data_IF_848605585266
#
_entry.id   IF_848605585266
#
_cell.length_a   1.000
_cell.length_b   1.000
_cell.length_c   1.000
_cell.angle_alpha   90.00
_cell.angle_beta   90.00
_cell.angle_gamma   90.00
#
_symmetry.space_group_name_H-M   'P 1'
#
loop_
_entity.id
_entity.type
_entity.pdbx_description
1 polymer ?
#
# COMPACT_ATOMS: atom_id res chain seq x y z
N UNK A 1 15.94 -15.59 -0.64
CA UNK A 1 15.37 -14.44 -0.62
C UNK A 1 13.77 -14.15 -1.03
N UNK A 2 13.58 -12.93 0.03
CA UNK A 2 12.44 -12.21 -0.58
C UNK A 2 12.13 -11.51 -1.74
N UNK A 3 10.69 -11.12 -2.26
CA UNK A 3 11.05 -10.03 -3.28
C UNK A 3 9.58 -9.45 -3.07
N UNK A 4 9.28 -8.00 -3.82
CA UNK A 4 8.39 -7.51 -3.98
C UNK A 4 8.47 -7.28 -5.51
N UNK A 5 7.36 -7.83 -6.22
CA UNK A 5 7.57 -7.63 -7.67
C UNK A 5 6.55 -6.84 -8.32
N UNK A 6 6.23 -5.46 -8.38
CA UNK A 6 5.13 -4.76 -8.66
C UNK A 6 4.99 -4.71 -10.11
N UNK A 7 4.08 -4.38 -11.23
CA UNK A 7 3.96 -3.55 -11.93
C UNK A 7 3.87 -2.42 -12.81
N UNK A 8 4.36 -1.59 -12.91
CA UNK A 8 4.28 0.01 -13.16
C UNK A 8 3.38 0.61 -13.97
N UNK A 9 2.29 -0.17 -13.79
CA UNK A 9 0.84 0.06 -14.60
C UNK A 9 -0.58 0.99 -13.83
N UNK A 10 0.18 1.78 -12.91
CA UNK A 10 -1.08 2.12 -12.07
C UNK A 10 -0.56 2.63 -10.63
N UNK A 11 -1.22 3.65 -10.35
CA UNK A 11 -0.77 3.97 -8.68
C UNK A 11 -0.22 2.61 -8.01
N UNK A 12 0.09 2.63 -6.73
CA UNK A 12 0.22 1.80 -5.99
C UNK A 12 -0.82 1.22 -4.87
N UNK A 13 -1.35 0.30 -4.79
CA UNK A 13 -2.53 0.18 -3.69
C UNK A 13 -2.23 -0.29 -2.80
N UNK A 14 -3.26 -0.23 -1.42
CA UNK A 14 -2.86 -1.14 0.18
C UNK A 14 -2.65 -2.00 -0.44
N UNK A 15 -3.42 -3.19 -1.12
CA UNK A 15 -3.03 -4.21 -1.26
C UNK A 15 -1.30 -4.45 -1.35
N UNK A 16 -1.13 -3.84 -2.30
CA UNK A 16 0.66 -4.26 -2.96
C UNK A 16 1.65 -3.67 -1.84
N UNK A 17 0.92 -2.39 -1.17
CA UNK A 17 2.09 -2.25 0.04
C UNK A 17 1.83 -2.86 1.08
N UNK A 18 0.63 -3.55 1.36
CA UNK A 18 0.70 -4.53 2.42
C UNK A 18 1.74 -5.76 2.23
N UNK A 19 1.30 -6.47 0.88
CA UNK A 19 1.90 -6.99 0.67
C UNK A 19 3.96 -6.69 0.69
N UNK A 20 4.26 -5.67 0.53
CA UNK A 20 5.97 -5.61 0.58
C UNK A 20 6.47 -5.09 1.88
N UNK A 21 5.55 -4.68 2.44
CA UNK A 21 5.49 -4.30 4.64
C UNK A 21 5.81 -6.05 4.70
N UNK A 22 4.89 -6.89 4.23
CA UNK A 22 5.01 -8.59 5.08
C UNK A 22 6.60 -8.83 4.10
N UNK A 23 6.71 -8.84 3.16
CA UNK A 23 7.85 -9.38 2.50
C UNK A 23 9.39 -8.52 3.44
N UNK A 24 9.16 -7.52 3.28
CA UNK A 24 10.06 -6.46 4.25
C UNK A 24 10.55 -7.04 5.51
N UNK A 25 9.40 -7.53 6.45
CA UNK A 25 9.27 -7.86 7.92
C UNK A 25 9.72 -9.10 7.80
N UNK A 26 9.12 -10.25 7.06
CA UNK A 26 9.87 -11.36 7.15
C UNK A 26 11.42 -11.61 6.52
N UNK A 27 11.99 -11.05 5.56
CA UNK A 27 12.99 -10.51 4.62
C UNK A 27 14.39 -10.28 6.57
N UNK A 28 13.86 -9.27 7.00
CA UNK A 28 14.35 -8.32 7.55
C UNK A 28 14.68 -9.51 9.27
N UNK A 29 13.12 -10.47 9.48
CA UNK A 29 13.20 -11.14 10.85
C UNK A 29 14.13 -12.67 10.49
N UNK A 30 14.20 -12.74 9.25
CA UNK A 30 15.31 -13.71 8.48
C UNK A 30 16.83 -13.52 8.33
N UNK A 31 17.25 -12.26 8.51
CA UNK A 31 18.04 -11.59 8.23
C UNK A 31 18.81 -12.29 6.66
N UNK A 32 17.32 -11.99 5.91
CA UNK A 32 17.79 -12.37 4.47
C UNK A 32 17.57 -11.11 3.24
N UNK A 33 18.07 -11.29 2.25
CA UNK A 33 17.38 -9.71 1.12
C UNK A 33 16.34 -9.68 0.88
N UNK A 34 15.90 -8.72 0.73
CA UNK A 34 14.90 -8.14 -0.01
C UNK A 34 15.09 -7.43 -1.33
N UNK A 35 14.60 -8.59 -2.27
CA UNK A 35 14.46 -7.57 -3.74
C UNK A 35 13.21 -6.97 -4.44
N UNK A 36 13.60 -5.80 -4.65
CA UNK A 36 13.05 -4.81 -5.87
C UNK A 36 12.64 -5.24 -7.05
N UNK A 37 11.89 -5.74 -7.96
CA UNK A 37 11.83 -6.35 -9.22
C UNK A 37 10.55 -5.42 -9.53
N UNK A 38 10.59 -4.65 -10.77
CA UNK A 38 9.99 -4.20 -11.73
C UNK A 38 9.08 -4.96 -12.53
N UNK A 39 7.92 -5.15 -13.00
CA UNK A 39 7.58 -6.17 -13.33
C UNK A 39 6.99 -5.85 -14.90
N UNK A 40 7.54 -4.68 -15.74
CA UNK A 40 7.64 -4.21 -17.34
C UNK A 40 7.13 -5.11 -18.39
N UNK A 41 7.12 -6.18 -18.20
CA UNK A 41 7.19 -6.48 -19.59
C UNK A 41 6.01 -6.23 -20.67
N UNK A 42 4.95 -6.24 -20.11
CA UNK A 42 3.84 -5.45 -20.46
C UNK A 42 3.90 -4.02 -20.98
N UNK A 43 4.56 -4.01 -22.10
CA UNK A 43 4.90 -2.43 -22.52
C UNK A 43 3.42 -1.44 -22.69
N UNK A 44 2.68 -2.27 -23.06
CA UNK A 44 0.99 -1.37 -23.13
C UNK A 44 0.98 -0.79 -22.12
N UNK A 45 0.59 -1.45 -21.19
CA UNK A 45 0.19 -1.46 -19.83
C UNK A 45 1.20 -0.03 -18.98
N UNK A 46 2.04 -0.24 -19.11
CA UNK A 46 3.11 0.46 -18.29
C UNK A 46 2.95 1.97 -18.73
N UNK A 47 3.17 2.83 -17.43
CA UNK A 47 2.91 4.23 -17.30
C UNK A 47 4.27 4.49 -17.21
N UNK A 48 4.52 5.96 -17.62
CA UNK A 48 6.05 6.41 -17.68
C UNK A 48 5.81 6.97 -15.79
N UNK A 49 7.21 7.00 -15.05
CA UNK A 49 7.47 7.56 -13.74
C UNK A 49 6.85 6.68 -12.46
N UNK A 50 6.14 5.77 -12.92
CA UNK A 50 5.56 4.77 -11.91
C UNK A 50 6.46 3.90 -10.93
N UNK A 51 7.88 3.41 -11.87
CA UNK A 51 8.55 3.23 -11.12
C UNK A 51 9.31 3.67 -10.26
N UNK A 52 9.41 4.74 -10.60
CA UNK A 52 9.95 5.73 -9.43
C UNK A 52 9.30 6.45 -7.90
N UNK A 53 7.80 6.34 -8.63
CA UNK A 53 6.64 6.69 -7.78
C UNK A 53 6.61 5.70 -6.84
N UNK A 54 6.78 4.19 -7.63
CA UNK A 54 7.07 2.88 -6.50
C UNK A 54 8.47 2.76 -5.64
N UNK A 55 9.48 3.52 -5.84
CA UNK A 55 10.48 3.44 -5.23
C UNK A 55 10.49 4.74 -3.77
N UNK A 56 9.92 5.63 -4.30
CA UNK A 56 9.65 7.02 -3.24
C UNK A 56 9.03 6.75 -2.28
N UNK A 57 7.34 5.56 -2.70
CA UNK A 57 6.35 5.31 -1.81
C UNK A 57 7.43 4.16 -0.68
N UNK A 58 8.18 2.89 -1.26
CA UNK A 58 8.75 2.22 -0.21
C UNK A 58 9.70 3.08 0.10
N UNK A 59 10.29 3.79 0.10
CA UNK A 59 11.50 4.78 0.77
C UNK A 59 10.98 5.38 1.82
N UNK A 60 9.49 6.19 1.79
CA UNK A 60 8.56 6.79 2.69
C UNK A 60 8.61 5.75 4.21
N UNK A 61 8.12 4.37 3.74
CA UNK A 61 7.32 3.76 4.70
C UNK A 61 8.58 2.92 5.10
N UNK A 62 10.12 3.38 4.87
CA UNK A 62 11.26 2.76 5.37
C UNK A 62 11.40 1.29 5.05
N UNK A 63 11.06 0.76 3.87
CA UNK A 63 11.23 -0.04 3.36
C UNK A 63 12.68 -0.07 2.28
N UNK A 64 13.53 -0.46 2.37
CA UNK A 64 14.75 -0.55 1.81
C UNK A 64 15.09 -1.91 1.21
N UNK A 65 16.01 -1.98 -0.28
CA UNK A 65 15.69 -3.32 -0.97
C UNK A 65 17.79 -3.32 -0.99
N UNK A 66 18.06 -4.60 -0.92
CA UNK A 66 19.29 -5.37 -1.50
C UNK A 66 19.57 -5.22 -2.74
N UNK A 67 18.63 -5.44 -3.66
CA UNK A 67 18.98 -5.93 -4.98
C UNK A 67 17.58 -5.42 -5.60
N UNK A 68 17.99 -4.99 -7.10
CA UNK A 68 17.07 -3.94 -7.85
C UNK A 68 17.55 -4.56 -9.41
N UNK A 69 16.05 -4.90 -9.88
CA UNK A 69 15.87 -5.40 -11.23
C UNK A 69 14.97 -5.13 -12.34
N UNK A 70 15.16 -4.80 -13.38
CA UNK A 70 13.86 -4.66 -14.52
C UNK A 70 13.97 -6.12 -14.89
N UNK A 71 11.81 -6.47 -15.13
CA UNK A 71 12.50 -7.91 -15.68
C UNK A 71 12.18 -7.80 -17.18
N UNK A 72 12.28 -6.43 -17.97
CA UNK A 72 12.57 -6.54 -19.81
C UNK A 72 13.32 -6.61 -19.52
N UNK A 73 14.52 -6.23 -18.86
CA UNK A 73 15.71 -6.69 -19.06
C UNK A 73 16.64 -8.26 -19.23
N UNK A 74 15.64 -9.08 -18.57
CA UNK A 74 16.16 -10.69 -18.42
C UNK A 74 15.45 -11.19 -19.72
N UNK A 75 14.62 -10.90 -20.55
CA UNK A 75 13.85 -11.31 -21.89
C UNK A 75 14.76 -12.36 -22.07
N UNK A 76 15.95 -11.82 -22.65
CA UNK A 76 17.13 -13.36 -23.25
C UNK A 76 16.68 -14.34 -22.28
N UNK A 77 17.15 -14.22 -21.20
CA UNK A 77 17.12 -15.42 -19.88
C UNK A 77 15.89 -16.18 -20.25
N UNK A 78 14.86 -15.10 -20.04
CA UNK A 78 13.37 -16.30 -20.31
C UNK A 78 13.04 -17.22 -21.70
N UNK A 79 13.60 -16.56 -22.71
CA UNK A 79 13.78 -17.20 -23.86
C UNK A 79 14.57 -18.20 -24.13
N UNK A 80 15.88 -18.16 -23.45
CA UNK A 80 17.08 -19.60 -23.62
C UNK A 80 16.25 -20.57 -22.59
N UNK A 81 15.25 -19.91 -21.47
CA UNK A 81 14.78 -21.54 -20.72
C UNK A 81 13.80 -21.73 -21.75
N UNK A 82 12.94 -21.34 -21.97
CA UNK A 82 11.73 -21.69 -22.97
C UNK A 82 12.33 -22.44 -24.31
N UNK A 83 13.30 -22.06 -24.71
CA UNK A 83 14.47 -22.74 -25.61
C UNK A 83 14.57 -24.46 -25.02
N UNK A 84 15.56 -24.28 -24.01
CA UNK A 84 15.70 -25.10 -23.32
C UNK A 84 14.38 -26.63 -23.04
N UNK A 85 13.09 -25.56 -22.61
CA UNK A 85 11.57 -26.90 -22.51
C UNK A 85 11.58 -27.55 -24.02
N UNK A 86 11.88 -26.72 -24.90
CA UNK A 86 11.20 -27.05 -26.52
C UNK A 86 12.22 -28.20 -26.69
N UNK A 87 13.90 -27.70 -26.48
CA UNK A 87 14.69 -28.94 -26.71
C UNK A 87 14.43 -30.28 -26.07
N UNK A 88 14.06 -30.25 -24.82
CA UNK A 88 13.82 -31.42 -23.71
C UNK A 88 12.86 -31.93 -24.15
N UNK A 89 11.66 -31.80 -25.13
CA UNK A 89 10.47 -31.76 -25.22
C UNK A 89 9.41 -31.52 -23.97
N UNK A 90 9.55 -30.72 -23.22
CA UNK A 90 8.95 -30.58 -21.53
C UNK A 90 7.52 -29.22 -22.53
N UNK A 91 7.67 -28.59 -23.49
CA UNK A 91 7.60 -27.68 -24.13
C UNK A 91 7.06 -28.18 -25.72
N UNK A 92 6.47 -27.11 -26.37
CA UNK A 92 5.87 -27.39 -27.69
C UNK A 92 5.61 -26.12 -28.28
N UNK A 93 6.00 -25.93 -29.71
CA UNK A 93 5.01 -24.52 -30.65
C UNK A 93 3.64 -24.77 -30.83
N UNK A 94 2.92 -24.16 -30.36
CA UNK A 94 1.26 -24.26 -30.85
C UNK A 94 1.12 -23.09 -31.89
N UNK A 95 0.21 -23.40 -33.01
CA UNK A 95 -0.11 -22.76 -34.22
C UNK A 95 -1.55 -22.73 -34.18
N UNK A 96 -2.44 -22.82 -32.94
CA UNK A 96 -3.40 -22.56 -33.07
C UNK A 96 -3.67 -21.37 -32.45
N UNK A 97 -4.75 -20.60 -33.46
CA UNK A 97 -5.43 -19.13 -33.31
C UNK A 97 -5.92 -18.97 -32.72
N UNK A 98 -6.36 -17.02 -32.18
CA UNK A 98 -7.27 -16.76 -31.40
C UNK A 98 -8.82 -17.02 -31.43
N UNK A 99 -9.18 -17.57 -32.63
CA UNK A 99 -10.29 -17.53 -32.76
C UNK A 99 -10.51 -18.66 -33.06
N UNK A 100 -9.66 -20.12 -33.23
CA UNK A 100 -9.95 -20.97 -33.32
C UNK A 100 -10.28 -21.69 -31.46
N UNK A 101 -9.21 -20.87 -30.78
CA UNK A 101 -9.34 -21.16 -29.44
C UNK A 101 -10.72 -20.51 -28.78
N UNK A 102 -11.11 -19.51 -29.06
CA UNK A 102 -12.36 -18.55 -29.02
C UNK A 102 -13.25 -19.79 -28.99
N UNK A 103 -13.45 -20.26 -30.59
CA UNK A 103 -14.39 -20.94 -30.90
C UNK A 103 -14.71 -22.30 -29.77
N UNK A 104 -13.51 -23.30 -29.25
CA UNK A 104 -13.56 -23.96 -28.19
C UNK A 104 -13.93 -23.74 -26.90
N UNK A 105 -13.36 -22.68 -26.78
CA UNK A 105 -14.00 -22.21 -25.44
C UNK A 105 -15.74 -21.66 -25.29
N UNK A 106 -15.88 -21.25 -26.57
CA UNK A 106 -17.64 -20.86 -26.10
C UNK A 106 -18.13 -22.49 -26.66
N UNK A 107 -17.82 -23.83 -26.96
CA UNK A 107 -18.58 -24.95 -27.19
C UNK A 107 -18.38 -25.46 -25.68
N UNK A 108 -17.13 -25.15 -25.02
CA UNK A 108 -16.96 -25.69 -23.47
C UNK A 108 -17.88 -25.08 -22.99
N UNK A 109 -18.11 -23.84 -23.11
CA UNK A 109 -19.45 -22.57 -22.21
C UNK A 109 -21.14 -23.65 -22.72
N UNK A 110 -21.15 -23.75 -23.57
CA UNK A 110 -22.34 -24.41 -24.05
C UNK A 110 -22.76 -25.85 -23.57
N UNK A 111 -21.28 -26.46 -23.05
CA UNK A 111 -21.68 -27.54 -22.98
C UNK A 111 -21.16 -28.24 -21.02
N UNK A 112 -21.40 -26.56 -20.69
CA UNK A 112 -21.34 -26.20 -19.35
C UNK A 112 -20.12 -27.43 -18.46
N UNK A 113 -18.94 -26.97 -19.48
CA UNK A 113 -17.46 -27.77 -19.11
C UNK A 113 -16.45 -26.59 -19.10
N UNK A 114 -15.91 -26.66 -18.18
CA UNK A 114 -14.53 -25.94 -17.96
C UNK A 114 -13.74 -25.70 -19.44
N UNK A 115 -13.35 -24.95 -20.04
CA UNK A 115 -12.04 -25.06 -20.99
C UNK A 115 -10.89 -25.66 -20.53
N UNK A 116 -10.23 -26.59 -21.68
CA UNK A 116 -8.72 -26.63 -21.07
C UNK A 116 -8.33 -26.94 -23.00
N UNK A 117 -7.25 -26.80 -22.87
CA UNK A 117 -6.37 -26.60 -24.00
C UNK A 117 -6.42 -27.86 -24.46
N UNK A 118 -6.35 -28.80 -25.67
CA UNK A 118 -6.72 -30.34 -25.79
C UNK A 118 -5.35 -30.90 -26.73
N UNK A 119 -4.33 -30.30 -26.52
CA UNK A 119 -2.98 -30.45 -27.01
C UNK A 119 -3.02 -30.89 -28.46
N UNK A 120 -3.76 -29.86 -28.90
CA UNK A 120 -3.88 -29.99 -30.75
C UNK A 120 -2.98 -29.82 -31.16
N UNK A 121 -1.96 -29.03 -30.72
CA UNK A 121 -0.10 -28.96 -30.99
C UNK A 121 0.92 -30.22 -30.60
N UNK A 122 0.26 -30.37 -29.43
CA UNK A 122 1.31 -30.87 -28.83
C UNK A 122 1.68 -32.57 -29.20
N UNK A 123 1.07 -32.96 -30.22
CA UNK A 123 1.24 -34.10 -30.74
C UNK A 123 1.86 -34.09 -32.51
N UNK A 124 1.92 -33.04 -33.15
CA UNK A 124 2.57 -32.89 -34.23
C UNK A 124 4.09 -33.27 -34.17
N UNK A 125 4.03 -33.56 -35.67
CA UNK A 125 5.27 -34.48 -36.13
C UNK A 125 7.07 -33.14 -36.28
N UNK A 126 7.54 -33.18 -36.30
CA UNK A 126 8.89 -31.98 -35.95
C UNK A 126 8.56 -31.93 -37.50
N UNK A 127 8.50 -32.37 -38.55
CA UNK A 127 8.58 -31.92 -39.92
C UNK A 127 7.37 -31.12 -40.15
N UNK A 128 6.04 -31.38 -39.73
CA UNK A 128 5.08 -30.48 -40.13
C UNK A 128 5.03 -29.47 -39.14
N UNK A 129 6.16 -29.18 -38.05
CA UNK A 129 6.25 -28.06 -37.14
C UNK A 129 7.03 -26.97 -38.06
N UNK A 130 8.13 -27.80 -38.07
CA UNK A 130 9.14 -26.85 -39.25
C UNK A 130 8.83 -26.36 -40.38
N UNK A 131 7.14 -27.32 -41.55
CA UNK A 131 7.14 -26.50 -42.48
C UNK A 131 5.80 -25.74 -42.19
N UNK A 132 5.84 -25.13 -40.87
CA UNK A 132 4.21 -24.48 -40.95
C UNK A 132 4.68 -23.31 -40.13
N UNK A 133 4.49 -22.27 -41.60
CA UNK A 133 5.15 -20.75 -41.30
C UNK A 133 4.29 -19.94 -40.14
N UNK A 134 2.42 -20.70 -39.89
CA UNK A 134 1.98 -20.06 -38.71
C UNK A 134 2.97 -19.38 -38.02
N UNK A 135 2.38 -17.83 -37.42
CA UNK A 135 2.87 -17.74 -35.91
C UNK A 135 2.21 -18.41 -34.45
N UNK A 136 3.48 -18.99 -34.01
CA UNK A 136 3.29 -19.24 -32.90
C UNK A 136 3.90 -19.11 -31.50
N UNK A 137 2.86 -19.83 -30.50
CA UNK A 137 3.11 -19.36 -29.25
C UNK A 137 4.03 -20.79 -28.81
N UNK A 138 4.72 -20.45 -27.56
CA UNK A 138 5.27 -21.84 -26.83
C UNK A 138 4.10 -22.12 -25.67
N UNK A 139 3.88 -23.41 -25.65
CA UNK A 139 2.85 -24.16 -24.64
C UNK A 139 3.98 -24.91 -23.69
N UNK A 140 3.91 -24.77 -22.71
CA UNK A 140 4.33 -25.97 -21.73
C UNK A 140 3.65 -26.62 -21.41
N UNK A 141 4.02 -28.29 -21.58
CA UNK A 141 2.96 -29.46 -21.32
C UNK A 141 2.63 -29.39 -19.96
N UNK A 142 1.37 -30.05 -19.79
CA UNK A 142 0.89 -30.37 -18.44
C UNK A 142 1.38 -31.43 -17.35
N UNK A 143 1.89 -30.76 -16.13
CA UNK A 143 2.11 -31.81 -15.24
C UNK A 143 1.98 -33.26 -15.35
N UNK A 144 2.73 -34.12 -14.85
CA UNK A 144 2.14 -35.25 -14.99
C UNK A 144 2.31 -36.18 -13.11
N UNK A 145 2.14 -35.08 -12.23
CA UNK A 145 1.69 -35.34 -10.69
C UNK A 145 0.70 -34.61 -10.01
N UNK A 146 0.50 -34.54 -9.23
CA UNK A 146 0.02 -33.48 -8.35
C UNK A 146 0.96 -32.70 -7.35
N UNK A 147 0.52 -30.88 -7.93
CA UNK A 147 1.38 -29.90 -7.92
C UNK A 147 0.74 -29.65 -6.47
N UNK A 148 2.30 -29.53 -5.26
CA UNK A 148 1.56 -29.42 -4.17
C UNK A 148 2.60 -28.43 -3.66
N UNK A 149 2.09 -27.53 -2.65
CA UNK A 149 2.93 -25.89 -1.86
C UNK A 149 2.15 -26.24 -0.28
N UNK A 150 3.23 -25.71 0.45
CA UNK A 150 3.20 -24.84 1.65
C UNK A 150 2.83 -23.43 1.48
N UNK A 151 1.60 -23.08 2.08
CA UNK A 151 1.62 -21.68 2.30
C UNK A 151 0.99 -21.22 3.68
N UNK A 152 2.13 -20.46 4.28
CA UNK A 152 1.60 -19.65 5.95
C UNK A 152 0.19 -19.80 6.24
N UNK A 153 -0.73 -19.15 5.40
CA UNK A 153 -1.67 -18.73 5.70
C UNK A 153 -2.98 -19.90 5.03
N UNK A 154 -2.93 -20.35 3.98
CA UNK A 154 -3.31 -21.14 3.72
C UNK A 154 -3.04 -22.54 4.28
N UNK A 155 -2.24 -22.76 4.39
CA UNK A 155 -1.89 -24.05 4.68
C UNK A 155 -1.26 -25.04 3.43
N UNK A 156 -1.16 -26.60 3.07
CA UNK A 156 -0.92 -26.77 2.38
C UNK A 156 -1.71 -26.92 1.20
N UNK A 157 -1.72 -26.66 0.35
CA UNK A 157 -2.38 -26.76 -0.68
C UNK A 157 -2.42 -28.25 -1.61
N UNK A 158 -2.86 -28.57 -2.72
CA UNK A 158 -2.52 -29.21 -3.99
C UNK A 158 -3.74 -28.98 -4.78
N UNK A 159 -3.07 -29.73 -6.05
CA UNK A 159 -3.77 -29.20 -7.11
C UNK A 159 -3.32 -30.36 -8.53
N UNK A 160 -4.74 -31.02 -8.84
CA UNK A 160 -4.15 -32.55 -9.76
C UNK A 160 -4.18 -31.64 -11.12
N UNK A 161 -2.92 -32.44 -11.62
CA UNK A 161 -2.94 -32.38 -13.21
C UNK A 161 -3.93 -31.96 -14.26
N UNK A 162 -4.91 -32.19 -13.97
CA UNK A 162 -6.16 -32.21 -14.57
C UNK A 162 -6.28 -30.53 -14.73
N UNK A 163 -6.30 -30.07 -13.55
CA UNK A 163 -6.79 -28.54 -13.10
C UNK A 163 -5.54 -27.20 -13.68
N UNK A 164 -4.40 -27.94 -14.26
CA UNK A 164 -2.80 -27.37 -14.81
C UNK A 164 -2.92 -27.55 -16.14
N UNK A 165 -3.74 -27.28 -16.92
CA UNK A 165 -3.30 -27.04 -18.67
C UNK A 165 -2.19 -26.91 -18.74
N UNK A 166 -1.99 -27.39 -20.68
CA UNK A 166 -0.80 -26.97 -21.31
C UNK A 166 -1.05 -25.43 -21.34
N UNK A 167 -0.34 -24.75 -20.97
CA UNK A 167 -0.17 -23.17 -20.80
C UNK A 167 0.61 -22.31 -21.90
N UNK A 168 0.67 -21.35 -22.13
CA UNK A 168 1.67 -20.06 -22.68
C UNK A 168 2.52 -20.08 -21.66
N UNK A 169 3.51 -20.15 -22.31
CA UNK A 169 4.86 -19.73 -21.64
C UNK A 169 5.72 -18.59 -22.10
N UNK A 170 5.42 -18.18 -23.45
CA UNK A 170 5.67 -17.19 -24.36
C UNK A 170 4.94 -16.99 -25.43
N UNK A 171 4.56 -15.62 -25.41
CA UNK A 171 4.05 -15.10 -26.78
C UNK A 171 4.58 -15.71 -28.05
N UNK A 172 3.70 -14.58 -29.38
CA UNK A 172 4.19 -14.70 -30.80
C UNK A 172 5.34 -13.78 -30.68
N UNK A 173 5.04 -12.93 -30.34
CA UNK A 173 6.50 -11.87 -30.30
C UNK A 173 7.54 -11.66 -29.24
N UNK A 174 7.67 -13.54 -28.84
CA UNK A 174 8.64 -13.75 -27.40
C UNK A 174 8.93 -12.56 -26.97
N UNK A 175 7.87 -12.40 -26.11
CA UNK A 175 8.14 -11.69 -24.92
C UNK A 175 7.59 -13.23 -23.71
N UNK A 176 7.58 -13.19 -22.98
CA UNK A 176 7.29 -14.23 -21.85
C UNK A 176 5.96 -14.01 -21.41
N UNK A 177 5.14 -15.04 -20.76
CA UNK A 177 4.24 -15.02 -19.75
C UNK A 177 4.43 -14.32 -18.60
N UNK A 178 3.18 -13.83 -18.11
CA UNK A 178 3.49 -13.21 -16.39
C UNK A 178 4.19 -14.77 -15.56
N UNK A 179 3.35 -15.69 -15.75
CA UNK A 179 3.78 -16.86 -15.24
C UNK A 179 5.42 -17.56 -14.88
N UNK A 180 5.30 -17.59 -16.36
CA UNK A 180 6.55 -17.96 -16.99
C UNK A 180 7.84 -17.14 -16.34
N UNK A 181 7.87 -15.72 -16.96
CA UNK A 181 8.62 -14.48 -16.63
C UNK A 181 9.05 -14.69 -15.15
N UNK A 182 8.14 -14.38 -13.90
CA UNK A 182 8.45 -14.57 -12.31
C UNK A 182 8.63 -15.88 -12.19
N UNK A 183 8.31 -17.04 -12.26
CA UNK A 183 8.55 -18.56 -12.32
C UNK A 183 10.50 -18.26 -12.79
N UNK A 184 10.63 -18.35 -13.70
CA UNK A 184 11.96 -17.98 -13.84
C UNK A 184 12.98 -16.87 -13.13
N UNK A 185 12.23 -16.01 -13.12
CA UNK A 185 13.18 -15.22 -12.51
C UNK A 185 13.77 -14.98 -10.72
N UNK A 186 12.40 -15.83 -10.30
CA UNK A 186 12.57 -16.32 -8.48
C UNK A 186 13.50 -17.30 -8.67
N UNK A 187 13.71 -18.22 -9.67
CA UNK A 187 14.50 -19.56 -9.73
C UNK A 187 16.17 -18.73 -9.92
N UNK A 188 16.28 -17.74 -10.91
CA UNK A 188 17.46 -16.98 -11.16
C UNK A 188 18.37 -16.42 -9.88
N UNK A 189 17.24 -15.65 -9.17
CA UNK A 189 17.59 -15.03 -7.98
C UNK A 189 17.48 -15.41 -6.63
N UNK A 190 17.57 -16.78 -6.62
CA UNK A 190 17.22 -17.98 -5.44
C UNK A 190 16.64 -17.51 -4.62
N UNK A 191 15.03 -16.86 -4.59
CA UNK A 191 13.65 -16.76 -4.20
C UNK A 191 13.22 -17.56 -3.38
N UNK A 192 13.14 -17.39 -1.98
CA UNK A 192 12.70 -18.78 -1.04
C UNK A 192 11.51 -18.51 -0.56
N UNK A 193 10.89 -17.53 -0.70
CA UNK A 193 9.81 -17.55 -0.25
C UNK A 193 8.82 -16.03 -0.69
N UNK A 194 7.17 -16.50 -0.96
CA UNK A 194 6.49 -15.39 -2.11
C UNK A 194 5.56 -15.30 -1.42
N UNK A 195 5.54 -13.62 -0.83
CA UNK A 195 4.27 -13.44 -0.42
C UNK A 195 3.64 -12.10 -1.25
N UNK A 196 2.18 -12.70 -1.60
CA UNK A 196 1.42 -11.88 -2.47
C UNK A 196 0.20 -11.71 -2.35
N UNK A 197 -1.24 -11.57 -2.96
CA UNK A 197 -2.59 -11.38 -2.73
C UNK A 197 -2.91 -13.01 -3.16
N UNK A 198 -4.26 -12.86 -2.48
CA UNK A 198 -4.51 -14.57 -2.86
C UNK A 198 -4.95 -14.93 -4.39
N UNK A 199 -5.37 -13.84 -5.06
CA UNK A 199 -5.62 -13.70 -6.43
C UNK A 199 -4.79 -14.21 -7.22
N UNK A 200 -3.59 -14.56 -6.65
CA UNK A 200 -2.32 -15.05 -7.22
C UNK A 200 -2.26 -16.91 -6.71
N UNK A 201 -3.04 -17.07 -6.50
CA UNK A 201 -2.60 -18.53 -5.99
C UNK A 201 -2.97 -19.85 -7.03
N UNK A 202 -4.27 -19.99 -7.96
CA UNK A 202 -3.87 -20.68 -9.10
C UNK A 202 -3.09 -20.41 -9.77
N UNK A 203 -1.94 -19.00 -9.76
CA UNK A 203 -0.69 -19.45 -10.40
C UNK A 203 0.48 -19.92 -9.85
N UNK A 204 0.44 -19.99 -8.67
CA UNK A 204 1.46 -21.07 -7.77
C UNK A 204 1.89 -21.97 -8.28
N UNK A 205 0.83 -23.27 -8.76
CA UNK A 205 1.38 -24.44 -9.04
C UNK A 205 1.53 -24.66 -10.69
N UNK A 206 1.20 -23.28 -11.64
CA UNK A 206 1.77 -23.15 -12.73
C UNK A 206 3.56 -22.49 -12.75
N UNK A 207 3.44 -22.32 -11.61
CA UNK A 207 5.02 -21.11 -11.55
C UNK A 207 5.90 -22.67 -10.82
N UNK A 208 5.46 -23.40 -10.13
CA UNK A 208 6.15 -24.52 -9.66
C UNK A 208 6.30 -25.42 -10.53
N UNK A 209 5.17 -25.94 -11.61
CA UNK A 209 5.44 -26.73 -12.44
C UNK A 209 6.61 -25.74 -13.70
N UNK A 210 6.61 -25.00 -13.84
CA UNK A 210 7.88 -24.42 -14.78
C UNK A 210 9.14 -24.14 -14.44
N UNK A 211 9.35 -24.07 -12.71
CA UNK A 211 10.23 -24.46 -12.28
C UNK A 211 11.02 -25.51 -12.22
N UNK A 212 10.05 -26.74 -11.86
CA UNK A 212 10.43 -28.26 -11.53
C UNK A 212 10.59 -28.81 -13.25
N UNK A 213 10.05 -28.34 -14.03
CA UNK A 213 10.50 -28.44 -15.70
C UNK A 213 11.87 -28.35 -16.02
N UNK A 214 12.12 -26.98 -15.41
CA UNK A 214 13.92 -26.31 -15.61
C UNK A 214 14.82 -27.05 -15.16
N UNK A 215 14.26 -28.22 -14.15
CA UNK A 215 14.85 -28.63 -13.18
C UNK A 215 15.19 -28.24 -11.75
N UNK A 216 14.48 -27.05 -11.10
CA UNK A 216 14.81 -26.55 -10.10
C UNK A 216 14.26 -27.03 -8.80
N UNK A 217 14.70 -27.49 -8.03
CA UNK A 217 14.15 -28.62 -6.84
C UNK A 217 14.19 -27.46 -5.53
N UNK A 218 14.46 -26.59 -5.73
CA UNK A 218 14.65 -26.01 -3.74
C UNK A 218 12.96 -25.84 -3.89
N UNK A 219 12.94 -26.15 -2.80
CA UNK A 219 11.56 -26.38 -1.62
C UNK A 219 10.93 -24.51 -1.65
N UNK A 220 9.84 -24.03 -2.22
CA UNK A 220 9.30 -22.32 -2.15
C UNK A 220 8.22 -22.34 -0.89
N UNK A 221 8.12 -21.43 -0.14
CA UNK A 221 6.98 -21.10 0.73
C UNK A 221 6.41 -19.96 -0.06
N UNK A 222 5.06 -19.96 0.52
CA UNK A 222 4.16 -19.01 -0.08
C UNK A 222 3.62 -18.46 1.76
N UNK A 223 2.94 -16.85 1.18
CA UNK A 223 1.97 -16.79 1.66
C UNK A 223 1.16 -15.81 0.79
N UNK A 224 -0.27 -16.34 0.76
CA UNK A 224 -1.00 -15.79 -0.17
C UNK A 224 -2.46 -14.84 1.01
N UNK A 225 -1.44 -13.44 0.88
CA UNK A 225 -2.80 -12.41 1.68
C UNK A 225 -4.15 -12.27 1.73
N UNK A 226 -5.32 -12.31 2.64
CA UNK A 226 -6.46 -12.45 1.97
C UNK A 226 -6.82 -11.22 1.43
N UNK A 227 -7.73 -11.08 0.81
CA UNK A 227 -8.63 -9.92 -0.33
C UNK A 227 -8.72 -8.50 0.83
N UNK A 228 -8.41 -7.54 0.36
CA UNK A 228 -8.91 -6.52 1.23
C UNK A 228 -10.42 -6.04 0.72
N UNK A 229 -11.46 -5.90 2.04
CA UNK A 229 -12.67 -5.33 1.14
C UNK A 229 -12.48 -3.86 1.76
N UNK A 230 -13.38 -3.04 0.74
CA UNK A 230 -14.03 -1.97 0.70
C UNK A 230 -14.89 -1.42 2.04
N UNK A 231 -15.35 -0.25 2.83
CA UNK A 231 -16.35 0.10 3.53
C UNK A 231 -18.01 -1.57 3.38
N UNK A 232 -18.13 -1.56 2.21
CA UNK A 232 -19.40 -1.97 1.71
C UNK A 232 -19.44 -3.61 1.79
N UNK A 233 -17.69 -4.52 2.07
CA UNK A 233 -17.69 -5.30 2.37
C UNK A 233 -17.24 -5.91 0.79
N UNK A 234 -17.23 -5.30 -0.41
CA UNK A 234 -17.27 -5.65 -1.45
C UNK A 234 -15.22 -5.55 -1.31
N UNK A 235 -15.12 -6.55 -2.65
CA UNK A 235 -13.73 -6.58 -3.47
C UNK A 235 -13.01 -5.19 -3.38
N UNK A 236 -12.31 -4.53 -2.78
CA UNK A 236 -11.63 -3.15 -2.67
C UNK A 236 -11.40 -2.87 -4.20
N UNK A 237 -11.38 -1.96 -5.02
CA UNK A 237 -11.33 -1.82 -6.64
C UNK A 237 -10.06 -0.61 -6.20
N UNK A 238 -9.92 -0.54 -7.39
CA UNK A 238 -8.46 -0.03 -7.97
C UNK A 238 -8.70 1.56 -7.61
N UNK A 239 -10.42 1.67 -7.92
CA UNK A 239 -11.00 2.78 -8.59
C UNK A 239 -11.12 3.74 -7.18
N UNK A 240 -11.50 2.83 -6.21
CA UNK A 240 -12.02 3.85 -4.82
C UNK A 240 -10.38 4.73 -4.74
N UNK A 241 -10.70 5.64 -3.99
CA UNK A 241 -9.54 6.81 -3.94
C UNK A 241 -9.10 6.20 -2.36
N UNK A 242 -9.39 5.95 -1.43
CA UNK A 242 -8.66 4.71 -0.37
C UNK A 242 -8.34 3.82 -0.25
N UNK A 243 -7.91 3.19 -1.71
CA UNK A 243 -7.22 2.00 -1.98
C UNK A 243 -5.92 2.50 -2.33
N UNK A 244 -5.86 3.92 -2.90
CA UNK A 244 -4.55 4.39 -3.59
C UNK A 244 -3.68 4.98 -2.26
N UNK A 245 -2.49 4.61 -2.31
CA UNK A 245 -0.99 4.72 -1.21
C UNK A 245 -1.11 6.67 -0.80
N UNK A 246 -1.25 6.80 -2.43
CA UNK A 246 -0.67 7.75 -2.98
C UNK A 246 -1.61 9.09 -2.14
N UNK A 247 -3.16 9.07 -2.86
CA UNK A 247 -3.97 9.43 -2.05
C UNK A 247 -3.97 9.40 -0.37
N UNK A 248 -4.03 8.67 0.51
CA UNK A 248 -3.73 8.23 1.34
C UNK A 248 -2.66 9.42 2.03
N UNK A 249 -1.32 9.17 1.74
CA UNK A 249 -0.48 10.74 2.03
C UNK A 249 -1.11 11.93 1.43
N UNK A 250 -1.57 12.17 0.53
CA UNK A 250 -1.86 13.45 -0.06
C UNK A 250 -2.93 13.79 1.40
N UNK A 251 -3.45 13.13 1.72
CA UNK A 251 -4.73 13.34 2.67
C UNK A 251 -4.08 13.86 3.74
N UNK A 252 -2.76 13.39 3.93
CA UNK A 252 -2.13 13.71 5.22
C UNK A 252 -1.97 12.28 6.19
N UNK A 253 -2.27 11.58 6.06
CA UNK A 253 -2.19 10.72 6.93
C UNK A 253 -0.59 9.78 7.06
N UNK A 254 0.15 9.35 7.79
CA UNK A 254 1.27 9.45 8.20
C UNK A 254 1.67 8.22 7.29
N UNK A 255 2.92 8.01 6.99
CA UNK A 255 3.51 6.42 6.48
C UNK A 255 3.53 5.07 7.04
N UNK A 256 3.81 5.92 8.47
CA UNK A 256 4.18 5.15 9.86
C UNK A 256 2.37 4.70 10.36
N UNK A 257 1.54 5.46 10.20
CA UNK A 257 0.36 5.01 10.48
C UNK A 257 -0.71 4.26 9.57
N UNK A 258 -0.16 4.16 8.00
CA UNK A 258 -0.48 3.51 7.15
C UNK A 258 -0.13 1.86 7.57
N UNK A 259 1.42 2.33 7.50
CA UNK A 259 2.06 0.79 7.51
C UNK A 259 1.56 -0.36 9.11
N UNK A 260 1.37 0.44 10.25
CA UNK A 260 0.49 0.23 11.36
C UNK A 260 -0.88 -0.61 10.91
N UNK A 261 -1.60 -0.02 10.43
CA UNK A 261 -2.94 0.24 10.13
C UNK A 261 -2.61 -1.54 8.82
N UNK A 262 -2.12 -1.68 7.98
CA UNK A 262 -1.74 -2.25 6.84
C UNK A 262 -1.22 -3.74 7.72
N UNK A 263 -0.62 -3.78 8.90
CA UNK A 263 -0.28 -4.95 9.80
C UNK A 263 -1.20 -5.27 10.66
N UNK A 264 -2.09 -4.62 11.07
CA UNK A 264 -3.18 -4.86 12.13
C UNK A 264 -3.91 -5.33 11.24
N UNK A 265 -4.57 -5.01 9.92
CA UNK A 265 -5.67 -5.69 9.14
C UNK A 265 -5.55 -7.53 8.88
N UNK A 266 -6.46 -7.59 9.41
CA UNK A 266 -6.72 -9.23 9.48
C UNK A 266 -5.60 -10.40 10.73
N UNK A 267 -4.87 -9.40 11.65
CA UNK A 267 -4.02 -10.46 12.34
C UNK A 267 -4.02 -9.29 14.11
N UNK A 268 -3.90 -10.38 15.02
CA UNK A 268 -3.78 -9.96 15.99
C UNK A 268 -2.35 -9.36 16.55
N UNK A 269 -2.79 -8.09 16.90
CA UNK A 269 -1.05 -7.34 17.19
C UNK A 269 -1.16 -7.23 19.27
N UNK A 270 0.03 -7.13 19.50
CA UNK A 270 0.15 -6.80 21.09
C UNK A 270 -0.14 -5.49 21.54
N UNK A 271 0.21 -4.59 20.69
CA UNK A 271 -0.63 -3.43 21.08
C UNK A 271 -1.40 -2.76 19.70
N UNK A 272 -2.32 -1.88 20.26
CA UNK A 272 -2.92 -1.21 18.88
C UNK A 272 -2.04 -0.26 17.37
N UNK A 273 -0.86 0.41 18.79
CA UNK A 273 -0.09 1.50 17.88
C UNK A 273 1.34 0.75 18.07
N UNK A 274 2.13 0.80 17.07
CA UNK A 274 3.20 0.53 16.80
C UNK A 274 3.68 0.81 15.56
N UNK A 275 5.15 0.63 15.74
CA UNK A 275 6.07 1.21 14.68
C UNK A 275 6.20 -0.47 13.82
N UNK A 276 6.75 -0.01 12.89
CA UNK A 276 7.34 -1.09 11.33
C UNK A 276 8.77 -1.88 12.08
N UNK A 277 9.46 -0.89 12.95
CA UNK A 277 10.42 -1.80 13.75
C UNK A 277 9.97 -2.53 15.07
N UNK A 278 8.93 -2.06 15.34
CA UNK A 278 8.52 -2.71 16.69
C UNK A 278 7.88 -4.11 15.87
N UNK A 279 7.31 -3.87 14.81
CA UNK A 279 6.29 -5.03 13.94
C UNK A 279 7.57 -6.18 13.64
N UNK A 280 8.86 -5.48 12.83
CA UNK A 280 9.86 -6.52 12.60
C UNK A 280 10.14 -7.51 13.87
N UNK A 281 9.85 -7.42 15.18
CA UNK A 281 9.66 -8.32 16.37
C UNK A 281 9.51 -9.17 16.69
N UNK A 282 8.12 -9.04 16.30
CA UNK A 282 6.68 -9.45 17.18
C UNK A 282 5.88 -10.60 15.44
N UNK A 283 5.79 -10.08 14.67
CA UNK A 283 5.12 -10.47 13.74
C UNK A 283 5.43 -11.94 12.97
N UNK A 284 4.35 -12.26 12.35
CA UNK A 284 4.15 -13.66 12.55
C UNK A 284 3.55 -13.57 11.25
N UNK A 285 4.03 -14.43 9.99
CA UNK A 285 2.65 -14.30 8.83
C UNK A 285 2.02 -15.34 8.78
N UNK A 286 2.42 -16.52 9.49
CA UNK A 286 1.25 -17.70 9.90
C UNK A 286 0.08 -17.38 10.73
N UNK A 287 0.07 -16.24 11.45
CA UNK A 287 -1.08 -15.78 12.53
C UNK A 287 -2.24 -15.22 11.29
N UNK A 288 -1.46 -14.52 10.43
CA UNK A 288 -2.34 -13.98 9.51
C UNK A 288 -3.63 -14.44 9.32
N UNK A 289 -4.79 -13.92 9.66
CA UNK A 289 -6.13 -14.52 9.17
C UNK A 289 -6.09 -14.84 8.25
N UNK A 290 -6.78 -16.18 7.50
CA UNK A 290 -7.53 -16.45 5.82
C UNK A 290 -8.44 -15.63 5.53
N UNK A 291 -9.33 -14.85 6.42
CA UNK A 291 -11.19 -14.56 6.52
C UNK A 291 -10.66 -13.27 5.36
N UNK A 292 -11.25 -12.45 4.40
CA UNK A 292 -11.23 -11.22 4.24
C UNK A 292 -10.79 -9.87 5.16
N UNK A 293 -9.95 -9.33 5.04
CA UNK A 293 -9.87 -8.32 5.95
C UNK A 293 -10.92 -6.43 5.29
N UNK A 294 -11.36 -6.43 6.23
CA UNK A 294 -12.38 -4.91 5.92
C UNK A 294 -11.65 -3.79 6.55
N UNK A 295 -11.42 -3.01 5.50
CA UNK A 295 -10.77 -1.50 5.27
C UNK A 295 -12.14 -0.67 6.54
N UNK A 296 -11.43 -0.08 7.00
CA UNK A 296 -12.30 1.10 7.82
C UNK A 296 -11.39 2.51 8.41
N UNK A 297 -11.63 3.26 7.47
CA UNK A 297 -10.72 4.49 7.05
C UNK A 297 -10.70 5.59 8.59
N UNK A 298 -12.02 4.78 9.56
CA UNK A 298 -12.16 5.90 10.70
C UNK A 298 -10.95 4.98 11.84
N UNK A 299 -10.93 3.87 11.74
CA UNK A 299 -9.56 3.22 12.53
C UNK A 299 -8.41 3.69 12.07
N UNK A 300 -8.60 3.52 10.30
CA UNK A 300 -6.68 4.52 10.38
C UNK A 300 -6.81 6.07 10.57
N UNK A 301 -7.83 6.65 10.57
CA UNK A 301 -7.60 7.88 11.33
C UNK A 301 -7.71 7.80 12.67
N UNK A 302 -7.47 7.02 13.25
CA UNK A 302 -7.99 6.97 14.82
C UNK A 302 -6.25 6.43 15.16
N UNK A 303 -5.65 5.53 14.39
CA UNK A 303 -4.20 5.12 14.47
C UNK A 303 -3.50 6.17 14.39
N UNK A 304 -4.26 7.23 13.01
CA UNK A 304 -3.28 8.25 12.33
C UNK A 304 -2.90 9.09 13.77
N UNK A 305 -3.92 9.51 14.25
CA UNK A 305 -3.74 10.85 15.70
C UNK A 305 -2.73 10.20 16.52
N UNK A 306 -2.75 8.51 16.75
CA UNK A 306 -1.99 8.86 17.66
C UNK A 306 -0.31 8.22 17.14
N UNK A 307 -0.03 8.21 15.90
CA UNK A 307 1.00 8.26 15.48
C UNK A 307 1.65 10.01 15.18
N UNK A 308 0.56 10.75 15.07
CA UNK A 308 1.22 12.49 15.30
C UNK A 308 1.23 12.37 16.23
N UNK A 309 0.72 12.26 17.72
CA UNK A 309 0.98 12.36 19.12
C UNK A 309 2.65 11.71 19.75
N UNK A 310 3.18 10.94 19.16
CA UNK A 310 4.22 10.03 18.77
C UNK A 310 5.60 10.40 18.14
N UNK A 311 4.91 11.62 17.03
CA UNK A 311 6.23 11.97 16.91
C UNK A 311 7.32 13.21 17.51
N UNK A 312 8.19 13.18 17.15
CA UNK A 312 8.90 14.54 17.93
C UNK A 312 8.62 16.18 17.38
N UNK A 313 8.74 16.70 18.54
CA UNK A 313 8.32 18.40 18.39
C UNK A 313 8.98 19.19 16.92
N UNK A 314 10.18 18.92 17.43
CA UNK A 314 10.99 19.55 15.83
C UNK A 314 10.98 18.81 14.42
N UNK A 315 10.19 17.47 14.64
CA UNK A 315 10.09 16.92 13.48
C UNK A 315 8.45 16.82 13.12
N UNK A 316 7.64 17.06 14.03
CA UNK A 316 6.34 17.48 13.50
C UNK A 316 6.11 19.01 13.52
N UNK A 317 7.26 20.07 13.75
CA UNK A 317 6.75 21.07 13.21
C UNK A 317 7.46 21.48 11.82
N UNK A 318 8.84 20.90 11.50
CA UNK A 318 8.95 20.41 10.00
C UNK A 318 8.52 19.95 8.69
N UNK A 319 7.14 19.08 9.46
CA UNK A 319 6.45 18.75 8.56
C UNK A 319 5.16 19.50 8.55
N UNK A 320 4.61 20.34 9.74
CA UNK A 320 3.57 21.21 9.53
C UNK A 320 4.47 22.66 8.75
N UNK A 321 5.28 22.97 8.41
CA UNK A 321 5.86 23.90 7.54
C UNK A 321 5.58 25.45 8.15
N UNK A 322 5.12 26.06 8.88
CA UNK A 322 4.73 26.90 9.30
C UNK A 322 5.73 27.90 9.85
N UNK A 323 6.96 27.48 10.13
CA UNK A 323 8.35 28.40 10.86
C UNK A 323 7.75 29.28 12.07
N UNK A 324 7.21 27.89 12.81
CA UNK A 324 6.75 28.45 14.43
C UNK A 324 6.94 27.08 15.05
N UNK A 325 7.15 27.18 16.74
CA UNK A 325 7.15 25.93 17.00
C UNK A 325 5.41 25.95 17.86
N UNK A 326 4.66 24.73 16.91
CA UNK A 326 3.25 24.46 16.72
C UNK A 326 2.80 23.32 17.17
N UNK A 327 3.74 22.19 17.59
CA UNK A 327 3.99 21.25 17.90
C UNK A 327 3.06 20.62 18.78
N UNK A 328 3.03 20.89 19.94
CA UNK A 328 2.63 21.11 20.87
C UNK A 328 0.97 21.39 20.83
N UNK A 329 0.67 22.49 20.44
CA UNK A 329 -0.32 22.61 19.55
C UNK A 329 -1.59 22.03 18.38
N UNK A 330 -0.50 21.33 17.71
CA UNK A 330 -1.32 20.70 16.91
C UNK A 330 -0.81 19.19 17.35
N UNK A 331 -0.51 18.76 18.22
CA UNK A 331 -1.02 17.80 19.29
C UNK A 331 -2.04 17.63 19.70
N UNK A 332 -2.33 18.34 20.53
CA UNK A 332 -3.71 18.97 21.60
C UNK A 332 -4.96 18.95 20.32
N UNK A 333 -4.49 19.71 19.58
CA UNK A 333 -5.84 19.40 18.37
C UNK A 333 -6.05 18.27 17.63
N UNK A 334 -5.03 17.16 17.72
CA UNK A 334 -5.69 15.57 17.42
C UNK A 334 -7.48 15.12 18.06
N UNK A 335 -7.65 15.98 18.76
CA UNK A 335 -8.69 15.50 19.44
C UNK A 335 -9.98 15.83 18.44
N UNK A 336 -9.56 17.06 17.50
CA UNK A 336 -10.60 17.63 16.56
C UNK A 336 -9.94 17.54 15.00
N UNK A 337 -8.66 16.90 14.56
CA UNK A 337 -8.31 17.06 13.73
C UNK A 337 -7.21 15.26 13.42
N UNK A 338 -7.69 14.72 12.16
CA UNK A 338 -6.89 13.11 12.17
C UNK A 338 -6.00 13.08 11.37
N UNK A 339 -5.97 14.81 10.14
CA UNK A 339 -4.59 14.10 9.57
C UNK A 339 -4.11 15.82 9.71
N UNK A 340 -2.64 15.25 9.12
CA UNK A 340 -1.60 16.46 8.83
C UNK A 340 -2.13 17.52 7.99
N UNK A 341 -3.10 17.28 7.09
CA UNK A 341 -3.25 18.58 6.67
C UNK A 341 -4.31 19.15 7.14
N UNK A 342 -5.77 18.50 7.76
CA UNK A 342 -6.46 18.98 8.80
C UNK A 342 -5.61 19.59 9.47
N UNK A 343 -4.72 19.24 10.57
CA UNK A 343 -3.96 20.84 11.41
C UNK A 343 -3.45 21.65 10.60
N UNK A 344 -2.65 21.32 9.88
CA UNK A 344 -1.94 22.67 8.55
C UNK A 344 -2.95 23.54 8.43
N UNK A 345 -4.12 23.38 8.24
CA UNK A 345 -5.29 24.05 7.98
C UNK A 345 -5.86 24.45 9.24
N UNK A 346 -5.56 24.06 10.19
CA UNK A 346 -6.29 24.27 11.21
C UNK A 346 -5.05 25.50 11.71
N UNK A 347 -3.83 25.33 11.74
CA UNK A 347 -3.08 25.97 12.48
C UNK A 347 -2.92 27.24 11.77
N UNK A 348 -2.77 27.62 9.59
CA UNK A 348 -2.95 28.38 9.22
C UNK A 348 -4.15 29.34 9.86
N UNK A 349 -5.60 29.06 9.75
CA UNK A 349 -6.81 29.23 10.67
C UNK A 349 -6.55 30.40 11.91
N UNK A 350 -5.71 29.71 12.71
CA UNK A 350 -4.84 30.41 14.13
C UNK A 350 -4.24 31.34 13.97
N UNK A 351 -3.21 31.44 12.93
CA UNK A 351 -2.22 32.25 12.73
C UNK A 351 -2.72 33.42 11.28
N UNK A 352 -3.72 33.46 10.73
CA UNK A 352 -4.23 34.57 9.82
C UNK A 352 -5.53 34.99 9.88
N UNK A 353 -5.51 36.60 9.38
CA UNK A 353 -6.53 37.15 9.54
C UNK A 353 -8.11 36.49 9.94
N UNK A 354 -8.80 37.15 11.27
CA UNK A 354 -9.92 36.88 11.12
C UNK A 354 -10.98 37.48 10.96
N UNK A 355 -12.29 37.36 10.47
CA UNK A 355 -13.56 37.85 10.52
C UNK A 355 -14.29 37.84 12.01
N UNK A 356 -14.26 38.64 12.32
CA UNK A 356 -15.08 38.91 13.65
C UNK A 356 -16.55 38.96 13.75
N UNK A 357 -16.71 39.23 12.49
CA UNK A 357 -18.71 38.89 12.07
C UNK A 357 -19.31 39.96 13.20
N UNK A 358 -20.43 39.48 14.50
CA UNK A 358 -21.40 40.19 14.91
C UNK A 358 -20.62 40.65 16.13
N UNK A 359 -19.28 40.73 16.40
CA UNK A 359 -18.77 40.84 17.55
C UNK A 359 -17.15 41.66 17.15
N UNK A 360 -16.99 42.00 15.99
CA UNK A 360 -16.48 43.38 15.39
C UNK A 360 -15.65 44.29 16.33
N UNK A 361 -16.58 44.58 17.56
CA UNK A 361 -15.92 46.04 18.57
C UNK A 361 -15.28 44.98 19.50
N UNK A 362 -16.43 44.12 19.99
CA UNK A 362 -15.81 43.30 21.33
C UNK A 362 -14.69 42.82 21.00
N UNK A 363 -14.32 42.09 19.90
CA UNK A 363 -12.77 41.81 19.07
C UNK A 363 -11.64 42.46 19.27
N UNK A 364 -12.24 43.75 19.07
CA UNK A 364 -11.31 44.97 18.66
C UNK A 364 -10.55 45.45 19.98
N UNK A 365 -11.41 45.62 20.91
CA UNK A 365 -11.19 45.65 22.65
C UNK A 365 -10.23 44.63 22.80
N UNK A 366 -10.65 43.91 23.01
CA UNK A 366 -9.83 42.54 23.21
C UNK A 366 -8.41 42.44 22.86
N UNK A 367 -8.27 42.60 21.33
CA UNK A 367 -7.26 42.71 20.57
C UNK A 367 -6.09 43.79 20.95
N UNK A 368 -6.74 44.88 21.28
CA UNK A 368 -5.93 45.57 21.74
C UNK A 368 -5.58 45.45 22.90
N UNK A 369 -6.23 44.67 24.21
CA UNK A 369 -5.84 44.52 25.50
C UNK A 369 -5.01 43.50 25.12
N UNK A 370 -4.97 42.57 24.15
CA UNK A 370 -4.31 41.20 24.82
C UNK A 370 -2.28 41.40 23.84
N UNK A 371 -2.58 42.75 22.96
CA UNK A 371 -0.85 43.13 22.66
C UNK A 371 -0.01 42.91 23.79
N UNK A 372 -0.64 43.92 25.16
CA UNK A 372 0.66 43.79 26.10
C UNK A 372 0.19 43.66 27.15
N UNK A 373 -0.59 41.89 27.43
CA UNK A 373 -1.46 41.95 28.27
C UNK A 373 -0.05 41.28 29.36
N UNK A 374 -0.27 41.05 30.57
CA UNK A 374 0.70 40.36 31.17
C UNK A 374 0.01 38.44 30.96
N UNK A 375 1.19 37.91 30.60
CA UNK A 375 0.77 36.43 30.31
C UNK A 375 1.20 35.14 31.73
N UNK A 376 0.25 35.27 32.51
CA UNK A 376 0.21 34.32 33.59
C UNK A 376 0.19 32.91 33.58
N UNK A 377 0.16 31.95 34.44
CA UNK A 377 0.72 30.87 34.20
C UNK A 377 -0.38 30.23 33.95
N UNK A 378 -1.48 30.04 34.84
CA UNK A 378 -2.76 29.89 34.47
C UNK A 378 -3.71 30.37 33.43
N UNK A 379 -4.52 30.41 33.18
CA UNK A 379 -5.76 30.57 32.52
C UNK A 379 -6.81 31.59 33.26
N UNK A 380 -7.14 31.16 34.54
CA UNK A 380 -8.09 31.76 35.03
C UNK A 380 -7.60 33.59 35.60
N UNK A 381 -5.75 33.41 36.17
CA UNK A 381 -5.88 34.52 36.42
C UNK A 381 -5.89 35.70 35.07
N UNK A 382 -5.52 34.81 33.85
CA UNK A 382 -5.18 35.62 32.75
C UNK A 382 -6.28 36.29 32.15
N UNK A 383 -7.66 35.26 32.63
CA UNK A 383 -9.07 35.97 31.89
C UNK A 383 -9.65 36.87 32.86
N UNK A 384 -9.15 36.57 34.47
CA UNK A 384 -9.57 37.67 35.31
C UNK A 384 -9.15 38.89 35.18
N UNK A 385 -7.85 38.78 34.58
CA UNK A 385 -6.94 40.26 34.04
C UNK A 385 -7.73 40.92 33.41
N UNK A 386 -7.96 40.02 32.26
CA UNK A 386 -8.40 40.09 30.45
C UNK A 386 -10.39 40.49 31.04
N UNK A 387 -10.45 39.85 31.89
CA UNK A 387 -12.14 40.45 32.48
C UNK A 387 -12.06 42.16 33.04
N UNK A 388 -11.61 42.18 33.99
CA UNK A 388 -11.11 43.27 34.30
C UNK A 388 -10.98 44.93 33.64
N UNK A 389 -10.01 44.70 32.49
CA UNK A 389 -9.56 45.55 31.88
C UNK A 389 -10.73 45.55 30.17
N UNK A 390 -11.57 44.53 30.12
CA UNK A 390 -12.18 45.02 28.99
C UNK A 390 -13.41 45.31 29.10
N UNK A 391 -14.08 45.35 30.14
CA UNK A 391 -15.76 45.25 30.79
C UNK A 391 -16.86 44.49 30.20
N UNK A 392 -15.74 43.28 29.43
CA UNK A 392 -16.76 42.59 28.82
C UNK A 392 -16.99 41.30 29.51
N UNK A 393 -18.70 41.00 29.31
CA UNK A 393 -18.92 39.68 30.24
C UNK A 393 -20.08 38.76 29.38
N UNK A 394 -20.03 37.59 30.44
CA UNK A 394 -20.77 36.53 29.58
C UNK A 394 -20.31 36.18 27.75
N UNK A 395 -21.47 36.18 27.06
CA UNK A 395 -21.19 36.10 25.13
C UNK A 395 -20.31 36.65 24.56
N UNK A 396 -20.16 38.18 25.25
CA UNK A 396 -19.39 39.13 24.33
C UNK A 396 -18.29 39.22 25.35
N UNK A 397 -17.87 38.43 25.85
CA UNK A 397 -16.16 38.18 26.52
C UNK A 397 -15.66 37.09 25.98
N UNK A 398 -16.66 36.23 26.10
CA UNK A 398 -15.97 34.29 25.55
C UNK A 398 -15.72 34.00 24.38
N UNK A 399 -17.24 34.75 23.25
CA UNK A 399 -17.05 33.71 22.05
C UNK A 399 -15.84 35.01 21.12
N UNK A 400 -16.09 36.59 21.41
CA UNK A 400 -15.11 37.02 21.17
C UNK A 400 -13.33 37.10 21.29
N UNK A 401 -13.14 36.48 22.92
CA UNK A 401 -11.93 36.15 23.28
C UNK A 401 -11.21 34.70 22.34
N UNK A 402 -12.86 34.23 21.95
CA UNK A 402 -12.51 32.56 21.09
C UNK A 402 -11.61 32.82 20.03
N UNK A 403 -12.44 33.68 19.37
CA UNK A 403 -12.47 34.37 17.49
C UNK A 403 -10.89 34.98 17.46
N UNK A 404 -10.29 35.80 18.51
CA UNK A 404 -9.21 36.67 18.59
C UNK A 404 -8.61 35.53 18.56
N UNK A 405 -8.31 34.09 19.34
CA UNK A 405 -7.60 33.41 20.18
C UNK A 405 -7.53 32.68 18.46
N UNK A 406 -8.36 31.81 18.43
CA UNK A 406 -8.20 30.53 17.14
C UNK A 406 -8.89 31.08 15.87
N UNK A 407 -10.11 31.92 15.53
CA UNK A 407 -10.71 32.50 14.48
C UNK A 407 -11.54 31.81 14.06
N UNK A 408 -12.43 31.09 15.38
CA UNK A 408 -13.55 30.56 15.69
C UNK A 408 -14.52 30.59 16.47
N UNK A 409 -15.77 30.64 16.44
CA UNK A 409 -16.69 30.88 17.71
C UNK A 409 -17.11 28.98 18.46
N UNK A 410 -16.19 28.18 17.92
CA UNK A 410 -16.60 27.27 18.31
C UNK A 410 -14.86 26.41 18.73
N UNK A 411 -14.69 25.40 19.79
CA UNK A 411 -13.88 24.16 19.15
C UNK A 411 -13.23 23.86 21.23
N UNK A 412 -12.08 23.58 21.64
CA UNK A 412 -12.26 23.09 22.76
C UNK A 412 -12.15 24.31 23.69
N UNK A 413 -12.26 23.79 25.05
CA UNK A 413 -12.25 24.64 26.30
C UNK A 413 -10.87 25.98 26.16
N UNK A 414 -11.13 27.41 26.59
CA UNK A 414 -10.21 27.89 26.45
C UNK A 414 -8.90 27.67 27.34
N UNK A 415 -9.73 27.22 28.48
CA UNK A 415 -8.44 26.77 29.50
C UNK A 415 -7.49 25.58 29.42
N UNK A 416 -8.12 24.81 28.32
CA UNK A 416 -7.50 23.73 27.89
C UNK A 416 -6.07 23.60 26.82
N UNK A 417 -6.89 25.00 25.82
CA UNK A 417 -6.08 25.61 25.15
C UNK A 417 -4.95 26.55 25.58
N UNK A 418 -4.99 27.21 26.48
CA UNK A 418 -4.31 28.52 27.33
C UNK A 418 -2.91 27.82 27.53
N UNK A 419 -2.42 26.57 27.71
CA UNK A 419 -1.13 26.09 27.98
C UNK A 419 -0.35 26.19 26.73
N UNK A 420 -0.73 26.12 25.00
CA UNK A 420 -0.45 25.92 23.83
C UNK A 420 -0.29 26.84 23.18
N UNK A 421 -1.29 28.00 23.45
CA UNK A 421 -1.57 28.90 22.65
C UNK A 421 -0.82 30.10 23.19
N UNK A 422 -0.83 30.32 24.88
CA UNK A 422 0.04 31.35 25.62
C UNK A 422 1.34 32.29 25.26
N UNK A 423 1.96 31.58 24.29
CA UNK A 423 3.45 32.02 23.67
C UNK A 423 2.79 32.63 22.62
N UNK A 424 1.47 32.25 22.31
CA UNK A 424 1.30 33.70 20.97
C UNK A 424 0.36 34.66 20.63
N UNK A 425 -0.15 34.73 22.22
CA UNK A 425 -1.40 35.44 22.86
C UNK A 425 -0.75 36.85 21.86
N UNK A 426 0.51 37.62 22.02
CA UNK A 426 0.73 38.65 21.86
C UNK A 426 0.79 38.62 20.12
N UNK A 427 1.08 37.39 19.28
CA UNK A 427 1.07 37.62 18.06
C UNK A 427 0.03 37.56 17.40
N UNK A 428 -1.47 36.51 17.86
CA UNK A 428 -2.39 36.58 17.60
C UNK A 428 -3.32 37.85 17.67
N UNK A 429 -2.96 38.70 18.46
CA UNK A 429 -3.35 40.04 19.21
C UNK A 429 -3.13 40.96 17.76
N UNK A 430 -2.06 41.07 17.29
CA UNK A 430 -1.74 41.80 16.10
C UNK A 430 -2.06 41.55 15.00
N UNK A 431 -2.71 40.10 14.49
CA UNK A 431 -2.85 39.54 13.11
C UNK A 431 -4.46 39.84 13.26
#
# INVERSE_FOLDING_TARGET
MYRFAPSPTGDMHIGNLRAAIFNYICARQKNMDFILRIEDTDKARNIAGKEEEIKEILNLFGISWQHYYIQSENLKFHRQMALKLVSEKKAFACFCTEEELEAKKELAKKQGKAYRYDGTCEKLADIDVLECEKPFVIRLKKPTHTMKFTDFIKGELSFEPENIDSFVIMRTDKTPTYNFACAVDDMLENVTCIIRGEDHVSNTPKQEHIRASLGYNKAMTYAHLPIILNEEGVKMSKREAHSSVKWLLESGILPSAIANYLIMLGNKTPCEIFTLEEAIKWFDISKVSKAPARFDLKKLLQINREHIKMIKDDELNKILDLNKDLAPLAKFYTQEASTIKELKEKMRAIFNTKDFGEFEIECKILKELLKDIELFENYEDFKNELLSKSDLKGKKFFMPLRIVLTGSTHGPELSDLYPYIKNFIHELARI
#
